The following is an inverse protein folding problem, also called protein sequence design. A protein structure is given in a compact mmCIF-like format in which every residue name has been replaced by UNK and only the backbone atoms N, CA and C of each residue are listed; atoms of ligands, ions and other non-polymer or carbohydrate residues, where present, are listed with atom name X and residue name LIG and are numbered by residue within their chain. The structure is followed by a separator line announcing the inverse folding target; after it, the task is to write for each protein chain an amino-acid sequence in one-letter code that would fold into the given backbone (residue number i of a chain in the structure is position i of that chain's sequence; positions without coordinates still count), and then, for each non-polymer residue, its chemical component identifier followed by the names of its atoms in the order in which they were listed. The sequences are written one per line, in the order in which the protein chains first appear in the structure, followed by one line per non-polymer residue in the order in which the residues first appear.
data_IF_396435814120
#
_entry.id   IF_396435814120
#
_cell.length_a   1.000
_cell.length_b   1.000
_cell.length_c   1.000
_cell.angle_alpha   90.00
_cell.angle_beta   90.00
_cell.angle_gamma   90.00
#
_symmetry.space_group_name_H-M   'P 1'
#
loop_
_entity.id
_entity.type
_entity.pdbx_description
1 polymer ?
#
# COMPACT_ATOMS: atom_id res chain seq x y z
N UNK A 1 -29.65 -6.24 38.34
CA UNK A 1 -30.64 -6.35 37.04
C UNK A 1 -29.79 -6.91 36.05
N UNK A 2 -30.95 -7.82 35.83
CA UNK A 2 -30.14 -8.62 34.92
C UNK A 2 -30.64 -7.91 33.25
N UNK A 3 -29.69 -7.19 32.86
CA UNK A 3 -30.16 -7.17 31.51
C UNK A 3 -30.30 -8.29 30.22
N UNK A 4 -31.55 -8.58 29.98
CA UNK A 4 -32.01 -9.12 28.69
C UNK A 4 -31.31 -8.84 27.52
N UNK A 5 -29.69 -9.08 27.20
CA UNK A 5 -29.28 -8.63 25.88
C UNK A 5 -29.70 -9.23 24.86
N UNK A 6 -30.70 -8.14 23.98
CA UNK A 6 -32.04 -8.58 22.80
C UNK A 6 -30.42 -9.56 21.92
N UNK A 7 -30.59 -10.82 21.52
CA UNK A 7 -29.69 -11.25 20.36
C UNK A 7 -30.55 -10.60 19.38
N UNK A 8 -31.17 -10.18 19.21
CA UNK A 8 -31.54 -9.84 17.61
C UNK A 8 -30.96 -8.14 17.59
N UNK A 9 -30.39 -7.42 18.41
CA UNK A 9 -29.96 -6.31 18.39
C UNK A 9 -28.48 -6.32 18.07
N UNK A 10 -27.75 -7.38 18.82
CA UNK A 10 -26.36 -7.82 18.36
C UNK A 10 -25.88 -7.78 17.10
N UNK A 11 -27.38 -9.18 16.65
CA UNK A 11 -27.19 -9.38 15.09
C UNK A 11 -26.72 -8.53 14.24
N UNK A 12 -27.57 -7.38 13.91
CA UNK A 12 -27.78 -6.30 13.44
C UNK A 12 -26.56 -5.43 13.43
N UNK A 13 -25.26 -5.13 14.41
CA UNK A 13 -24.69 -4.21 14.32
C UNK A 13 -23.08 -4.85 13.80
N UNK A 14 -23.28 -6.08 13.72
CA UNK A 14 -22.17 -7.27 12.91
C UNK A 14 -22.64 -7.72 11.87
N UNK A 15 -23.44 -7.33 11.02
CA UNK A 15 -23.71 -7.46 9.75
C UNK A 15 -23.05 -5.99 8.95
N UNK A 16 -22.74 -4.97 9.36
CA UNK A 16 -22.42 -3.63 9.17
C UNK A 16 -21.32 -3.56 9.14
N UNK A 17 -20.03 -4.05 9.80
CA UNK A 17 -19.03 -4.33 10.05
C UNK A 17 -18.05 -4.66 8.94
N UNK A 18 -18.71 -5.82 7.77
CA UNK A 18 -18.08 -6.75 6.55
C UNK A 18 -17.44 -5.55 5.70
N UNK A 19 -17.34 -4.49 5.44
CA UNK A 19 -16.81 -3.81 4.68
C UNK A 19 -14.82 -3.44 4.84
N UNK A 20 -14.06 -4.73 4.62
CA UNK A 20 -12.74 -4.26 4.34
C UNK A 20 -12.68 -3.27 3.42
N UNK A 21 -11.97 -1.93 3.59
CA UNK A 21 -11.46 -1.16 2.51
C UNK A 21 -10.22 -1.68 1.86
N UNK A 22 -9.73 -1.54 0.83
CA UNK A 22 -8.55 -1.62 0.41
C UNK A 22 -7.78 -0.84 0.81
N UNK A 23 -6.54 -1.28 1.55
CA UNK A 23 -5.26 -0.77 2.09
C UNK A 23 -4.78 -0.36 0.77
N UNK A 24 -4.53 0.94 0.00
CA UNK A 24 -3.42 0.93 -0.73
C UNK A 24 -2.34 1.39 -0.46
N UNK A 25 -1.36 0.38 -0.82
CA UNK A 25 -0.04 0.56 -0.11
C UNK A 25 1.02 1.21 -1.62
N UNK A 26 1.63 2.51 -0.56
CA UNK A 26 2.16 3.53 -1.34
C UNK A 26 3.74 2.97 -1.27
N UNK A 27 4.53 3.30 -2.51
CA UNK A 27 5.94 2.60 -2.56
C UNK A 27 6.61 4.07 -3.75
N UNK A 28 7.84 3.99 -3.43
CA UNK A 28 8.53 4.82 -4.07
C UNK A 28 8.75 4.63 -5.66
N UNK A 29 8.96 5.35 -6.28
CA UNK A 29 9.90 5.47 -7.90
C UNK A 29 10.85 6.70 -8.18
N UNK A 30 11.67 5.99 -8.57
CA UNK A 30 12.89 7.26 -9.62
C UNK A 30 12.12 7.08 -10.77
N UNK A 31 11.67 8.39 -11.47
CA UNK A 31 11.19 8.83 -13.25
C UNK A 31 12.24 8.62 -14.11
N UNK A 32 13.64 8.59 -13.76
CA UNK A 32 14.97 8.63 -14.78
C UNK A 32 14.62 7.47 -15.71
N UNK A 33 15.22 7.56 -17.17
CA UNK A 33 14.89 6.87 -18.20
C UNK A 33 14.86 5.16 -18.14
N UNK A 34 16.08 4.74 -17.01
CA UNK A 34 16.95 3.32 -16.78
C UNK A 34 15.73 3.01 -15.97
N UNK A 35 14.96 3.35 -14.92
CA UNK A 35 14.62 3.50 -13.87
C UNK A 35 13.08 2.07 -14.62
N UNK A 36 13.40 1.15 -13.99
CA UNK A 36 12.39 0.11 -14.07
C UNK A 36 12.12 -0.44 -12.55
N UNK A 37 12.16 -0.28 -11.58
CA UNK A 37 12.16 -0.75 -10.62
C UNK A 37 11.33 0.59 -9.40
N UNK A 38 10.38 -0.30 -8.57
CA UNK A 38 9.52 0.49 -7.24
C UNK A 38 10.50 -0.33 -6.05
N UNK A 39 10.44 1.24 -5.04
CA UNK A 39 11.26 0.42 -3.63
C UNK A 39 9.91 0.84 -2.66
N UNK A 40 10.45 -0.21 -1.73
CA UNK A 40 9.21 -0.18 -0.41
C UNK A 40 9.76 0.93 0.62
N UNK A 41 11.04 1.38 0.49
CA UNK A 41 11.69 2.40 1.52
C UNK A 41 12.28 3.44 0.59
N UNK A 42 11.80 4.73 1.01
CA UNK A 42 12.45 6.04 0.72
C UNK A 42 14.23 6.24 0.58
N UNK A 43 15.03 5.64 1.18
CA UNK A 43 16.54 5.48 1.27
C UNK A 43 16.87 4.61 0.62
N UNK A 44 16.16 3.32 0.67
CA UNK A 44 16.57 1.97 -0.19
C UNK A 44 18.13 2.60 -1.23
N UNK A 45 18.74 1.79 -0.91
CA UNK A 45 20.19 1.71 -1.99
C UNK A 45 19.76 1.66 -2.97
N UNK A 46 19.15 0.89 -3.90
CA UNK A 46 18.83 1.29 -5.36
C UNK A 46 18.27 2.21 -6.02
N UNK A 47 17.64 4.05 -5.15
CA UNK A 47 17.78 4.81 -5.27
C UNK A 47 18.75 6.02 -5.25
N UNK A 48 20.47 5.22 -5.08
CA UNK A 48 21.36 6.14 -4.80
C UNK A 48 21.93 6.82 -6.07
N UNK A 49 21.52 6.60 -7.06
CA UNK A 49 21.76 6.74 -8.48
C UNK A 49 20.32 7.40 -9.53
N UNK A 50 19.05 7.83 -8.97
CA UNK A 50 18.00 8.57 -8.89
C UNK A 50 18.53 9.58 -9.57
N UNK A 51 18.20 10.14 -10.89
CA UNK A 51 18.59 11.12 -11.75
C UNK A 51 17.63 12.24 -11.50
N UNK A 52 17.03 11.74 -10.81
CA UNK A 52 15.54 12.96 -10.90
C UNK A 52 15.02 12.83 -9.57
N UNK A 53 13.17 13.36 -8.90
CA UNK A 53 13.38 13.09 -7.43
C UNK A 53 12.72 11.52 -6.97
N UNK A 54 12.09 11.45 -5.81
CA UNK A 54 11.77 10.19 -5.41
C UNK A 54 10.49 10.38 -5.53
N UNK A 55 9.67 9.75 -6.29
CA UNK A 55 8.11 10.08 -5.90
C UNK A 55 7.18 8.50 -5.37
N UNK A 56 6.48 8.90 -4.47
CA UNK A 56 5.61 8.30 -3.63
C UNK A 56 4.36 7.88 -4.71
N UNK A 57 4.07 6.70 -5.06
CA UNK A 57 3.33 6.57 -6.00
C UNK A 57 2.52 4.73 -5.11
N UNK A 58 0.94 5.07 -5.79
CA UNK A 58 0.89 3.55 -5.17
C UNK A 58 1.43 2.43 -5.88
N UNK A 59 1.09 1.21 -5.17
CA UNK A 59 2.06 0.12 -5.69
C UNK A 59 1.36 -0.16 -6.70
N UNK A 60 0.33 -0.22 -6.84
CA UNK A 60 -1.33 -0.55 -8.14
C UNK A 60 -0.35 0.15 -9.37
N UNK A 61 -0.27 1.89 -9.19
CA UNK A 61 0.71 2.37 -10.34
C UNK A 61 1.78 1.89 -10.35
N UNK A 62 3.01 1.36 -10.01
CA UNK A 62 3.82 1.20 -10.16
C UNK A 62 4.25 -0.14 -11.01
N UNK A 63 2.96 -0.77 -10.72
CA UNK A 63 2.97 -2.21 -11.52
C UNK A 63 2.44 -1.89 -12.73
N UNK A 64 1.19 -0.87 -12.65
CA UNK A 64 0.63 -0.36 -14.66
C UNK A 64 1.92 0.57 -15.19
N UNK A 65 3.16 1.00 -14.67
CA UNK A 65 4.40 1.28 -15.61
C UNK A 65 5.26 0.33 -15.58
N UNK A 66 4.83 -0.84 -15.57
CA UNK A 66 5.78 -2.09 -15.82
C UNK A 66 6.85 -1.76 -14.62
N UNK A 67 6.64 -1.21 -13.53
CA UNK A 67 8.07 -1.55 -12.46
C UNK A 67 7.97 -3.22 -11.77
N UNK A 68 8.91 -3.47 -11.47
CA UNK A 68 8.95 -4.67 -10.35
C UNK A 68 9.65 -4.55 -9.61
N UNK A 69 9.79 -5.10 -8.27
CA UNK A 69 10.07 -4.86 -6.73
C UNK A 69 11.97 -5.13 -7.41
N UNK A 70 12.79 -3.45 -6.09
CA UNK A 70 13.89 -4.05 -6.00
C UNK A 70 14.49 -4.61 -5.76
N UNK A 71 15.91 -5.49 -5.85
CA UNK A 71 16.31 -6.33 -5.23
C UNK A 71 17.01 -6.54 -4.39
N UNK A 72 16.79 -4.86 -3.37
CA UNK A 72 17.87 -4.37 -2.30
C UNK A 72 16.81 -4.20 -1.81
N UNK A 73 15.61 -4.38 -1.37
CA UNK A 73 15.27 -3.93 -0.36
C UNK A 73 14.90 -4.93 0.68
N UNK A 74 16.44 -4.46 1.28
CA UNK A 74 16.55 -5.13 3.08
C UNK A 74 15.61 -4.12 3.88
#
# INVERSE_FOLDING_TARGET
MKTKLNVLFVGLVISLSAFTYPVTENVYICKGPSSKKYHLKKNCRGLSNCSTDIYSVTKEKAKSLNRTLCGWED
#
